data_IF_658612759981
#
_entry.id   IF_658612759981
#
_cell.length_a   1.000
_cell.length_b   1.000
_cell.length_c   1.000
_cell.angle_alpha   90.00
_cell.angle_beta   90.00
_cell.angle_gamma   90.00
#
_symmetry.space_group_name_H-M   'P 1'
#
loop_
_entity.id
_entity.type
_entity.pdbx_description
1 polymer ?
#
# COMPACT_ATOMS: atom_id res chain seq x y z
N UNK A 1 12.58 -27.37 -7.42
CA UNK A 1 12.25 -28.44 -8.50
C UNK A 1 11.72 -27.23 -9.55
N UNK A 2 13.00 -27.50 -11.08
CA UNK A 2 12.27 -27.03 -12.09
C UNK A 2 11.78 -27.70 -13.13
N UNK A 3 11.02 -27.26 -13.65
CA UNK A 3 10.18 -27.94 -14.50
C UNK A 3 10.71 -28.12 -15.90
N UNK A 4 10.46 -28.94 -17.29
CA UNK A 4 10.77 -29.50 -18.50
C UNK A 4 10.48 -28.35 -19.00
N UNK A 5 11.42 -27.97 -19.99
CA UNK A 5 11.53 -26.60 -20.53
C UNK A 5 9.95 -26.40 -21.64
N UNK A 6 10.25 -24.99 -21.17
CA UNK A 6 9.09 -24.14 -22.25
C UNK A 6 7.07 -24.21 -21.54
N UNK A 7 7.46 -24.57 -20.44
CA UNK A 7 5.96 -24.85 -20.12
C UNK A 7 5.92 -22.78 -18.92
N UNK A 8 6.63 -22.66 -18.87
CA UNK A 8 6.87 -20.83 -17.96
C UNK A 8 5.81 -20.44 -18.76
N UNK A 9 6.22 -20.02 -19.89
CA UNK A 9 5.15 -19.22 -20.85
C UNK A 9 3.63 -19.49 -20.99
N UNK A 10 3.46 -20.59 -20.73
CA UNK A 10 1.71 -20.88 -21.15
C UNK A 10 1.35 -20.65 -19.50
N UNK A 11 1.95 -21.15 -18.77
CA UNK A 11 1.15 -20.84 -17.67
C UNK A 11 1.66 -18.75 -17.18
N UNK A 12 2.29 -18.67 -17.23
CA UNK A 12 2.17 -16.67 -17.16
C UNK A 12 1.01 -16.10 -17.62
N UNK A 13 0.70 -16.47 -19.35
CA UNK A 13 -0.77 -16.26 -19.90
C UNK A 13 -1.68 -16.70 -18.93
N UNK A 14 -2.00 -17.74 -18.57
CA UNK A 14 -2.97 -18.66 -17.79
C UNK A 14 -3.33 -17.98 -16.51
N UNK A 15 -1.78 -17.31 -15.97
CA UNK A 15 -2.35 -16.53 -14.56
C UNK A 15 -3.05 -14.93 -14.86
N UNK A 16 -2.82 -14.79 -16.02
CA UNK A 16 -3.63 -13.50 -16.35
C UNK A 16 -4.82 -13.85 -16.70
N UNK A 17 -5.47 -14.75 -17.09
CA UNK A 17 -6.54 -15.10 -17.67
C UNK A 17 -7.70 -13.95 -17.27
N UNK A 18 -7.81 -13.94 -16.06
CA UNK A 18 -8.94 -13.06 -15.68
C UNK A 18 -8.99 -11.63 -15.20
N UNK A 19 -7.58 -11.30 -15.37
CA UNK A 19 -7.29 -9.87 -15.23
C UNK A 19 -7.20 -8.95 -16.87
N UNK A 20 -7.55 -7.81 -16.98
CA UNK A 20 -8.15 -6.89 -18.56
C UNK A 20 -6.04 -6.85 -18.60
N UNK A 21 -5.44 -5.86 -18.20
CA UNK A 21 -4.30 -6.62 -18.46
C UNK A 21 -3.19 -7.60 -18.63
N UNK A 22 -2.21 -8.12 -19.64
CA UNK A 22 -1.82 -8.87 -20.44
C UNK A 22 -0.41 -8.68 -19.56
N UNK A 23 0.50 -10.01 -19.69
CA UNK A 23 1.70 -10.03 -19.39
C UNK A 23 2.23 -9.88 -21.54
N UNK A 24 3.30 -8.85 -21.43
CA UNK A 24 4.07 -8.67 -22.84
C UNK A 24 5.33 -9.17 -22.81
N UNK A 25 5.45 -10.29 -24.32
CA UNK A 25 6.79 -10.96 -24.77
C UNK A 25 7.21 -10.19 -25.76
N UNK A 26 8.80 -10.13 -26.10
CA UNK A 26 9.68 -9.40 -26.82
C UNK A 26 10.32 -10.76 -26.84
N UNK A 27 10.38 -11.61 -28.51
CA UNK A 27 11.49 -11.97 -28.26
C UNK A 27 12.40 -10.76 -29.40
N UNK A 28 14.28 -11.91 -29.00
CA UNK A 28 15.12 -10.53 -29.50
C UNK A 28 16.20 -11.82 -30.08
N UNK A 29 16.72 -11.88 -30.40
CA UNK A 29 17.84 -12.94 -31.86
C UNK A 29 18.30 -13.63 -30.53
N UNK A 30 18.99 -13.16 -28.94
CA UNK A 30 19.67 -13.87 -28.18
C UNK A 30 18.31 -14.08 -26.79
N UNK A 31 17.54 -13.40 -26.52
CA UNK A 31 16.60 -13.12 -25.34
C UNK A 31 15.35 -13.12 -25.60
N UNK A 32 14.11 -13.38 -24.81
CA UNK A 32 13.06 -12.21 -24.71
C UNK A 32 13.01 -12.05 -23.71
N UNK A 33 12.37 -10.76 -24.09
CA UNK A 33 12.06 -9.66 -22.74
C UNK A 33 10.33 -10.14 -22.23
N UNK A 34 9.91 -9.97 -20.88
CA UNK A 34 9.20 -10.72 -20.45
C UNK A 34 8.47 -9.39 -20.00
N UNK A 35 7.62 -8.40 -19.99
CA UNK A 35 6.53 -7.60 -19.19
C UNK A 35 5.75 -7.81 -18.45
N UNK A 36 5.97 -7.89 -16.83
CA UNK A 36 4.59 -8.62 -16.21
C UNK A 36 3.95 -7.20 -15.31
N UNK A 37 2.81 -6.98 -16.28
CA UNK A 37 1.51 -6.00 -15.58
C UNK A 37 1.53 -6.40 -13.76
N UNK A 38 1.56 -5.26 -12.84
CA UNK A 38 1.25 -5.54 -11.32
C UNK A 38 -0.37 -5.25 -11.28
N UNK A 39 -0.41 -6.46 -10.45
CA UNK A 39 -1.84 -6.28 -10.74
C UNK A 39 -2.23 -5.91 -9.41
N UNK A 40 -1.82 -5.23 -8.51
CA UNK A 40 -2.51 -4.55 -7.01
C UNK A 40 -2.40 -2.97 -7.59
N UNK A 41 -2.99 -2.98 -8.62
CA UNK A 41 -3.29 -0.84 -9.03
C UNK A 41 -4.76 -0.94 -8.52
N UNK A 42 -5.84 -1.71 -7.75
CA UNK A 42 -6.52 -1.34 -6.89
C UNK A 42 -6.49 -0.65 -5.46
N UNK A 43 -7.23 0.27 -5.02
CA UNK A 43 -7.06 0.49 -3.70
C UNK A 43 -7.21 -0.09 -2.58
N UNK A 44 -6.49 -1.19 -2.57
CA UNK A 44 -6.71 -2.58 -1.38
C UNK A 44 -5.26 -1.57 -1.01
N UNK A 45 -5.82 -0.70 -0.20
CA UNK A 45 -4.66 -0.77 1.33
C UNK A 45 -4.48 -1.80 1.77
N UNK A 46 -3.14 -2.05 1.85
CA UNK A 46 -2.14 -3.09 2.36
C UNK A 46 -2.76 -3.71 3.81
N UNK A 47 -4.07 -4.53 3.79
CA UNK A 47 -3.94 -4.71 4.81
C UNK A 47 -3.21 -5.97 5.78
N UNK A 48 -2.33 -5.54 5.84
CA UNK A 48 -1.23 -5.79 6.68
C UNK A 48 -2.16 -5.21 8.42
N UNK A 49 -2.00 -6.78 8.37
CA UNK A 49 -2.94 -6.68 9.97
C UNK A 49 -1.49 -6.18 10.68
N UNK A 50 -1.88 -4.40 10.87
CA UNK A 50 -0.72 -4.23 11.61
C UNK A 50 -0.66 -4.45 13.55
N UNK A 51 -0.30 -5.67 13.38
CA UNK A 51 0.38 -6.54 14.96
C UNK A 51 1.01 -5.46 15.73
N UNK A 52 1.70 -3.71 15.41
CA UNK A 52 2.06 -2.82 15.97
C UNK A 52 1.15 -2.55 16.94
N UNK A 53 1.15 -2.25 18.07
CA UNK A 53 0.16 -2.12 18.91
C UNK A 53 -0.02 -0.29 18.52
N UNK A 54 -0.83 0.15 17.74
CA UNK A 54 -1.41 1.73 17.86
C UNK A 54 -1.56 1.79 18.67
N UNK A 55 -1.16 3.15 19.42
CA UNK A 55 -1.60 3.59 20.06
C UNK A 55 -3.34 4.42 20.17
N UNK A 56 -4.46 4.07 20.95
CA UNK A 56 -4.95 5.31 20.57
C UNK A 56 -4.85 6.49 20.19
N UNK A 57 -4.11 7.17 20.96
CA UNK A 57 -4.09 8.59 20.06
C UNK A 57 -3.55 8.81 18.65
N UNK A 58 -2.42 7.44 18.52
CA UNK A 58 -2.37 7.56 16.93
C UNK A 58 -3.12 7.11 16.13
N UNK A 59 -4.09 6.03 16.27
CA UNK A 59 -5.45 6.06 15.59
C UNK A 59 -6.40 7.09 15.40
N UNK A 60 -6.46 7.70 16.51
CA UNK A 60 -7.15 9.29 16.21
C UNK A 60 -6.65 10.43 14.95
N UNK A 61 -4.99 10.36 15.10
CA UNK A 61 -4.50 11.23 14.27
C UNK A 61 -4.42 10.66 12.71
N UNK A 62 -4.63 9.22 12.83
CA UNK A 62 -4.69 8.45 11.14
C UNK A 62 -6.03 8.85 10.84
N UNK A 63 -7.24 8.51 11.57
CA UNK A 63 -8.48 9.07 10.90
C UNK A 63 -8.71 10.14 10.73
N UNK A 64 -7.78 11.48 11.11
CA UNK A 64 -7.98 12.65 10.88
C UNK A 64 -6.95 13.10 9.84
N UNK A 65 -6.03 12.39 9.45
CA UNK A 65 -5.76 12.54 8.32
C UNK A 65 -6.04 11.83 7.43
N UNK A 66 -6.70 10.92 6.66
CA UNK A 66 -7.48 10.24 5.80
C UNK A 66 -8.90 11.14 5.50
N UNK A 67 -9.29 11.86 6.59
CA UNK A 67 -10.61 12.89 6.16
C UNK A 67 -9.88 14.22 5.82
N UNK A 68 -9.10 14.64 6.04
CA UNK A 68 -8.31 15.81 6.38
C UNK A 68 -6.71 15.88 5.18
N UNK A 69 -6.44 15.25 4.15
CA UNK A 69 -4.81 15.08 3.73
C UNK A 69 -4.43 16.66 3.81
N UNK A 70 -3.18 16.64 4.25
CA UNK A 70 -2.24 17.35 4.11
C UNK A 70 -2.45 18.88 5.40
N UNK A 71 -2.85 17.85 6.68
CA UNK A 71 -2.89 19.40 7.51
C UNK A 71 -1.70 19.14 8.53
N UNK A 72 -1.27 19.97 8.97
CA UNK A 72 -0.26 20.61 9.93
C UNK A 72 -0.36 19.59 11.49
N UNK A 73 0.52 19.58 11.91
CA UNK A 73 0.56 19.33 13.64
C UNK A 73 -0.26 20.45 14.52
N UNK A 74 -0.06 21.43 13.99
CA UNK A 74 -1.48 22.08 14.73
C UNK A 74 -2.96 21.72 14.60
N UNK A 75 -2.93 22.11 13.66
CA UNK A 75 -4.37 21.67 13.13
C UNK A 75 -5.03 20.20 13.26
N UNK A 76 -4.13 19.71 13.53
CA UNK A 76 -4.63 18.08 13.53
C UNK A 76 -4.55 18.56 15.65
N UNK A 77 -3.38 19.16 16.19
CA UNK A 77 -3.91 19.86 17.60
C UNK A 77 -5.54 20.20 17.74
N UNK A 78 -5.79 20.87 17.40
CA UNK A 78 -6.81 21.78 17.32
C UNK A 78 -8.00 20.98 16.91
N UNK A 79 -8.07 20.01 16.17
CA UNK A 79 -9.26 19.13 15.77
C UNK A 79 -9.32 18.21 16.92
N UNK A 80 -8.27 17.35 17.02
CA UNK A 80 -8.27 16.16 18.13
C UNK A 80 -8.81 17.18 19.98
N UNK A 81 -8.31 18.12 20.17
CA UNK A 81 -8.73 18.61 20.94
C UNK A 81 -9.89 18.61 21.55
N UNK A 82 -11.11 18.96 20.98
CA UNK A 82 -12.47 18.24 21.25
C UNK A 82 -12.36 17.78 22.23
N UNK A 83 -11.83 16.22 21.92
CA UNK A 83 -11.84 14.86 22.14
C UNK A 83 -10.78 14.33 23.48
N UNK A 84 -9.57 15.50 23.23
CA UNK A 84 -8.15 15.15 24.61
C UNK A 84 -8.27 16.58 24.59
N UNK A 85 -8.71 17.04 25.74
CA UNK A 85 -7.88 18.40 26.28
C UNK A 85 -6.64 18.47 26.43
N UNK A 86 -6.16 17.47 27.16
CA UNK A 86 -4.51 17.26 27.24
C UNK A 86 -3.66 17.45 26.04
N UNK A 87 -4.42 16.84 24.94
CA UNK A 87 -3.41 16.49 23.48
C UNK A 87 -2.56 18.30 23.46
N UNK A 88 -1.13 17.73 23.09
CA UNK A 88 0.08 18.89 22.72
C UNK A 88 0.23 18.43 21.75
N UNK A 89 1.46 19.54 21.18
CA UNK A 89 1.84 19.50 20.11
C UNK A 89 3.15 18.36 19.67
N UNK A 90 3.89 18.37 20.81
CA UNK A 90 4.67 16.85 21.32
C UNK A 90 4.17 15.59 21.58
N UNK A 91 3.07 15.33 21.90
CA UNK A 91 1.93 14.22 21.88
C UNK A 91 2.21 13.99 20.42
N UNK A 92 1.27 14.12 19.64
CA UNK A 92 1.06 14.50 18.36
C UNK A 92 2.66 13.95 17.68
N UNK A 93 3.24 15.08 17.51
CA UNK A 93 4.87 14.84 16.86
C UNK A 93 5.47 13.20 17.24
N UNK A 94 5.27 13.07 18.40
CA UNK A 94 6.33 12.00 19.13
C UNK A 94 4.87 10.53 18.86
N UNK A 95 3.70 10.07 18.22
CA UNK A 95 3.24 9.27 17.52
C UNK A 95 3.50 9.53 16.44
N UNK A 96 3.50 10.24 15.27
CA UNK A 96 3.71 10.54 13.85
C UNK A 96 5.33 10.74 13.22
N UNK A 97 6.52 10.05 14.89
CA UNK A 97 7.86 9.40 14.32
C UNK A 97 7.78 7.93 14.31
#
# INVERSE_FOLDING_TARGET
MIENFGTGIPRTIESYSNYNVKPEFKATENFFIVTLPNLNYGNNFVTDPITDPISNLGLEILKCLKIFPGLNTLQIVEKISHEDPLITRDKVKNELK
#
